data_IF_770518185517
#
_entry.id   IF_770518185517
#
_cell.length_a   1.000
_cell.length_b   1.000
_cell.length_c   1.000
_cell.angle_alpha   90.00
_cell.angle_beta   90.00
_cell.angle_gamma   90.00
#
_symmetry.space_group_name_H-M   'P 1'
#
loop_
_entity.id
_entity.type
_entity.pdbx_description
1 polymer ?
#
# COMPACT_ATOMS: atom_id res chain seq x y z
N UNK A 1 -4.25 34.17 3.12
CA UNK A 1 -5.12 32.72 2.34
C UNK A 1 -6.03 31.78 3.12
N UNK A 2 -7.40 31.98 3.15
CA UNK A 2 -8.17 31.25 3.67
C UNK A 2 -8.01 30.03 4.14
N UNK A 3 -6.94 29.42 5.00
CA UNK A 3 -6.74 27.71 5.05
C UNK A 3 -7.90 27.26 5.89
N UNK A 4 -8.71 28.24 7.05
CA UNK A 4 -9.50 27.32 7.78
C UNK A 4 -10.70 26.89 6.93
N UNK A 5 -11.49 28.17 6.56
CA UNK A 5 -12.52 27.43 5.53
C UNK A 5 -12.36 26.82 4.03
N UNK A 6 -10.48 26.84 3.52
CA UNK A 6 -10.77 25.78 2.31
C UNK A 6 -10.59 24.09 3.03
N UNK A 7 -10.06 23.98 5.04
CA UNK A 7 -10.22 22.83 5.36
C UNK A 7 -11.46 22.22 5.37
N UNK A 8 -12.40 23.28 5.34
CA UNK A 8 -14.23 23.01 6.02
C UNK A 8 -14.25 22.45 4.27
N UNK A 9 -14.01 23.34 3.31
CA UNK A 9 -14.34 22.98 2.11
C UNK A 9 -14.15 21.63 1.29
N UNK A 10 -12.72 21.08 1.78
CA UNK A 10 -12.32 19.76 1.50
C UNK A 10 -13.11 18.66 2.32
N UNK A 11 -13.35 19.10 4.03
CA UNK A 11 -14.13 18.22 4.77
C UNK A 11 -15.50 17.98 4.34
N UNK A 12 -15.91 18.96 3.67
CA UNK A 12 -17.57 18.63 3.11
C UNK A 12 -17.47 18.18 1.82
N UNK A 13 -16.54 18.01 1.24
CA UNK A 13 -16.25 17.16 0.10
C UNK A 13 -15.91 15.67 0.40
N UNK A 14 -15.79 15.29 1.26
CA UNK A 14 -15.88 13.75 1.79
C UNK A 14 -14.29 13.52 1.72
N UNK A 15 -12.95 13.74 1.71
CA UNK A 15 -11.74 13.91 1.61
C UNK A 15 -11.40 13.02 2.83
N UNK A 16 -10.53 11.88 2.50
CA UNK A 16 -9.77 10.96 3.49
C UNK A 16 -8.63 12.23 4.15
N UNK A 17 -8.70 12.22 5.61
CA UNK A 17 -8.52 13.39 6.57
C UNK A 17 -6.71 13.52 5.96
N UNK A 18 -6.03 12.11 5.35
CA UNK A 18 -4.41 12.42 5.31
C UNK A 18 -4.32 13.11 3.58
N UNK A 19 -5.27 13.25 3.12
CA UNK A 19 -5.54 13.75 2.08
C UNK A 19 -5.73 15.64 2.37
N UNK A 20 -6.82 15.58 3.24
CA UNK A 20 -6.47 16.97 3.43
C UNK A 20 -5.41 17.37 4.32
N UNK A 21 -4.80 16.80 5.07
CA UNK A 21 -3.60 17.46 5.66
C UNK A 21 -2.76 17.56 4.50
N UNK A 22 -2.35 16.60 4.02
CA UNK A 22 -1.35 17.02 2.29
C UNK A 22 -1.50 18.20 2.01
N UNK A 23 -2.63 18.37 1.44
CA UNK A 23 -3.55 19.34 0.43
C UNK A 23 -3.34 20.50 1.84
N UNK A 24 -3.70 20.56 2.54
CA UNK A 24 -3.51 22.00 3.68
C UNK A 24 -1.90 22.25 3.85
N UNK A 25 -0.77 21.26 4.08
CA UNK A 25 0.48 21.27 3.98
C UNK A 25 0.93 21.99 2.47
N UNK A 26 0.14 21.69 1.07
CA UNK A 26 0.53 22.61 0.07
C UNK A 26 0.58 23.27 0.25
N UNK A 27 -1.22 24.15 0.27
CA UNK A 27 -1.43 25.10 0.31
C UNK A 27 -0.60 26.33 0.71
N UNK A 28 -0.39 26.01 2.32
CA UNK A 28 0.41 26.76 3.31
C UNK A 28 1.62 26.51 2.68
N UNK A 29 2.71 26.02 2.40
CA UNK A 29 3.68 26.21 1.80
C UNK A 29 4.03 27.05 0.65
N UNK A 30 3.19 27.12 -0.16
CA UNK A 30 3.29 27.93 -1.34
C UNK A 30 3.08 29.03 -0.80
N UNK A 31 2.18 29.93 0.30
CA UNK A 31 1.65 30.93 0.52
C UNK A 31 2.66 31.47 1.54
N UNK A 32 3.47 30.47 2.11
CA UNK A 32 5.06 31.06 2.85
C UNK A 32 5.92 31.55 2.03
N UNK A 33 5.98 31.16 0.99
CA UNK A 33 6.74 31.57 -0.44
C UNK A 33 6.60 32.58 -1.25
N UNK A 34 4.74 32.71 -1.46
CA UNK A 34 4.22 33.39 -2.33
C UNK A 34 3.40 34.28 -2.07
N UNK A 35 3.16 35.74 -1.89
CA UNK A 35 2.20 36.77 -1.36
C UNK A 35 1.22 36.84 -2.06
N UNK A 36 1.14 36.28 -3.41
CA UNK A 36 0.44 36.29 -4.58
C UNK A 36 -0.14 35.57 -5.05
N UNK A 37 -1.71 35.01 -5.19
CA UNK A 37 -2.00 33.86 -6.02
C UNK A 37 -1.94 33.74 -7.77
N UNK A 38 -1.19 34.18 -8.53
CA UNK A 38 -1.20 34.60 -9.89
C UNK A 38 -0.54 33.69 -10.96
N UNK A 39 -0.22 33.72 -12.24
CA UNK A 39 0.14 32.82 -12.98
C UNK A 39 2.02 32.61 -12.43
N UNK A 40 2.66 33.50 -12.78
CA UNK A 40 3.93 33.16 -12.75
C UNK A 40 4.21 33.16 -11.48
N UNK A 41 3.54 32.83 -9.83
CA UNK A 41 3.96 32.49 -8.51
C UNK A 41 3.87 30.88 -8.93
N UNK A 42 3.07 30.65 -9.72
CA UNK A 42 2.47 29.32 -9.51
C UNK A 42 2.80 28.66 -10.21
N UNK A 43 3.70 28.94 -11.41
CA UNK A 43 4.99 28.06 -12.06
C UNK A 43 6.52 28.33 -11.78
N UNK A 44 6.54 29.36 -10.79
CA UNK A 44 7.82 29.69 -10.25
C UNK A 44 7.99 28.31 -9.10
N UNK A 45 6.70 28.08 -8.56
CA UNK A 45 6.48 27.14 -7.24
C UNK A 45 6.60 25.67 -8.15
N UNK A 46 5.81 25.61 -8.95
CA UNK A 46 5.86 24.39 -9.63
C UNK A 46 7.15 23.60 -10.13
N UNK A 47 8.23 24.91 -10.71
CA UNK A 47 9.21 24.62 -10.76
C UNK A 47 9.98 24.26 -9.58
N UNK A 48 10.03 25.16 -8.69
CA UNK A 48 10.86 24.50 -7.16
C UNK A 48 10.26 23.08 -6.64
N UNK A 49 9.24 22.71 -7.17
CA UNK A 49 8.32 21.58 -6.71
C UNK A 49 9.16 20.43 -7.48
N UNK A 50 9.58 20.34 -8.85
CA UNK A 50 10.13 19.87 -9.65
C UNK A 50 11.88 19.72 -9.25
N UNK A 51 12.25 20.41 -8.86
CA UNK A 51 13.95 20.37 -8.49
C UNK A 51 13.92 19.93 -7.16
N UNK A 52 12.71 20.53 -6.26
CA UNK A 52 13.10 19.65 -4.55
C UNK A 52 12.67 17.93 -4.34
N UNK A 53 11.24 17.94 -5.55
CA UNK A 53 10.23 16.50 -4.89
C UNK A 53 10.78 15.60 -6.02
N UNK A 54 10.24 14.14 -5.38
CA UNK A 54 10.02 13.10 -6.56
C UNK A 54 8.88 13.58 -7.25
N UNK A 55 8.37 13.45 -9.08
CA UNK A 55 7.26 13.90 -9.18
C UNK A 55 6.19 12.93 -8.46
N UNK A 56 5.85 12.08 -7.98
CA UNK A 56 4.38 11.91 -7.57
C UNK A 56 4.10 12.71 -6.29
N UNK A 57 5.31 13.10 -5.40
CA UNK A 57 4.60 14.42 -4.35
C UNK A 57 4.63 15.70 -4.96
N UNK A 58 5.44 16.45 -6.37
CA UNK A 58 5.22 17.53 -7.11
C UNK A 58 3.47 17.40 -7.68
N UNK A 59 3.39 15.92 -8.37
CA UNK A 59 1.67 15.99 -8.48
C UNK A 59 0.41 15.98 -7.71
N UNK A 60 0.75 15.26 -6.04
CA UNK A 60 -0.04 15.48 -5.03
C UNK A 60 -0.04 16.98 -4.54
N UNK A 61 1.14 18.12 -4.78
CA UNK A 61 1.12 19.01 -4.08
C UNK A 61 0.51 20.31 -5.02
N UNK A 62 0.72 19.72 -6.72
CA UNK A 62 -0.31 20.58 -7.93
C UNK A 62 -1.60 20.25 -7.57
N UNK A 63 -2.19 19.17 -7.61
CA UNK A 63 -3.69 18.72 -7.39
C UNK A 63 -4.29 19.89 -6.09
N UNK A 64 -2.93 19.90 -4.62
CA UNK A 64 -4.11 20.61 -3.69
C UNK A 64 -3.21 21.96 -4.05
N UNK A 65 -3.09 22.69 -4.93
CA UNK A 65 -3.03 23.97 -5.53
C UNK A 65 -4.58 24.00 -6.60
N UNK A 66 -4.12 23.15 -6.91
CA UNK A 66 -5.85 23.05 -8.50
C UNK A 66 -6.61 23.22 -7.31
N UNK A 67 -6.84 22.26 -6.12
CA UNK A 67 -8.31 22.38 -5.83
C UNK A 67 -8.25 23.39 -4.56
N UNK A 68 -7.53 24.06 -4.43
CA UNK A 68 -7.40 25.77 -3.93
C UNK A 68 -7.75 26.40 -4.89
N UNK A 69 -7.26 26.42 -6.42
CA UNK A 69 -7.59 27.89 -7.43
C UNK A 69 -9.07 27.65 -7.31
N UNK A 70 -9.48 26.24 -7.49
CA UNK A 70 -11.16 26.11 -7.88
C UNK A 70 -11.97 26.69 -6.19
N UNK A 71 -11.38 26.26 -5.22
CA UNK A 71 -12.04 26.97 -3.75
C UNK A 71 -12.39 28.84 -3.91
N UNK A 72 -11.03 29.23 -3.99
CA UNK A 72 -11.07 30.61 -4.36
C UNK A 72 -11.79 31.27 -5.97
N UNK A 73 -12.58 30.58 -6.26
CA UNK A 73 -13.32 30.50 -7.96
C UNK A 73 -11.84 30.99 -9.38
N UNK A 74 -10.72 31.07 -8.65
CA UNK A 74 -9.91 31.32 -9.51
C UNK A 74 -9.39 29.90 -10.79
N UNK A 75 -10.09 29.20 -10.88
CA UNK A 75 -10.13 28.10 -12.13
C UNK A 75 -9.61 27.91 -13.64
N UNK A 76 -8.96 28.85 -13.94
CA UNK A 76 -8.20 29.63 -15.46
C UNK A 76 -6.89 29.56 -14.79
N UNK A 77 -6.14 29.42 -13.62
CA UNK A 77 -5.03 29.72 -13.46
C UNK A 77 -4.51 27.95 -12.76
N UNK A 78 -5.32 26.99 -13.18
CA UNK A 78 -4.92 25.61 -13.01
C UNK A 78 -3.47 25.12 -13.72
N UNK A 79 -3.12 24.56 -12.62
CA UNK A 79 -1.66 24.20 -12.97
C UNK A 79 -1.48 22.65 -13.50
N UNK A 80 -0.87 22.30 -15.00
CA UNK A 80 -0.60 20.98 -15.14
C UNK A 80 0.29 19.85 -14.65
N UNK A 81 -0.15 18.61 -14.17
CA UNK A 81 0.70 17.85 -13.67
C UNK A 81 1.63 17.38 -14.40
N UNK A 82 3.08 17.14 -13.93
CA UNK A 82 3.98 16.30 -14.63
C UNK A 82 3.93 15.18 -14.90
N UNK A 83 4.48 14.87 -16.15
CA UNK A 83 4.06 13.58 -16.73
C UNK A 83 5.30 12.78 -16.10
N UNK A 84 4.60 11.35 -16.27
CA UNK A 84 5.85 10.40 -15.60
C UNK A 84 5.64 9.41 -16.23
N UNK A 85 6.55 8.85 -16.63
CA UNK A 85 6.69 7.43 -17.39
C UNK A 85 6.74 6.42 -16.23
N UNK A 86 5.54 5.40 -16.69
CA UNK A 86 5.54 4.54 -15.69
C UNK A 86 6.85 3.70 -15.53
N UNK A 87 7.68 3.35 -14.52
CA UNK A 87 8.97 2.31 -14.45
C UNK A 87 8.07 1.40 -14.88
N UNK A 88 8.58 0.09 -15.62
CA UNK A 88 8.16 -0.97 -16.51
C UNK A 88 8.57 -1.73 -15.24
N UNK A 89 9.20 -1.79 -14.18
CA UNK A 89 9.38 -2.89 -13.34
C UNK A 89 9.16 -2.92 -11.94
N UNK A 90 8.73 -3.59 -10.65
CA UNK A 90 8.78 -3.55 -9.48
C UNK A 90 10.03 -3.69 -8.73
N UNK A 91 10.37 -2.95 -8.08
CA UNK A 91 10.82 -2.36 -7.31
C UNK A 91 11.31 -3.26 -5.97
N UNK A 92 12.01 -3.51 -5.38
CA UNK A 92 12.08 -4.05 -3.62
C UNK A 92 11.35 -5.15 -3.36
N UNK A 93 10.99 -5.98 -4.03
CA UNK A 93 9.96 -7.46 -3.44
C UNK A 93 10.87 -8.49 -3.19
N UNK A 94 10.40 -8.56 -2.31
CA UNK A 94 11.40 -10.08 -0.77
C UNK A 94 11.51 -11.29 -1.82
N UNK A 95 12.26 -11.39 -1.90
CA UNK A 95 12.28 -13.16 -2.85
C UNK A 95 11.68 -14.37 -2.02
N UNK A 96 11.18 -15.48 -2.80
CA UNK A 96 10.53 -16.31 -1.97
C UNK A 96 11.73 -17.36 -0.67
N UNK A 97 12.87 -16.87 -1.36
CA UNK A 97 14.06 -17.21 -0.34
C UNK A 97 13.97 -16.94 1.06
N UNK A 98 14.04 -15.43 0.92
CA UNK A 98 13.98 -14.55 2.12
C UNK A 98 12.67 -14.38 2.71
N UNK A 99 11.74 -14.55 2.48
CA UNK A 99 10.03 -14.51 2.91
C UNK A 99 10.31 -16.18 3.59
N UNK A 100 10.91 -16.90 2.94
CA UNK A 100 10.83 -18.69 3.76
C UNK A 100 11.75 -18.38 5.01
N UNK A 101 13.17 -17.76 4.80
CA UNK A 101 14.01 -17.81 6.01
C UNK A 101 13.67 -16.97 6.88
N UNK A 102 12.90 -15.73 6.84
CA UNK A 102 12.81 -15.25 7.81
C UNK A 102 11.33 -15.88 8.47
N UNK A 103 10.24 -16.32 7.73
CA UNK A 103 9.06 -16.83 8.08
C UNK A 103 9.41 -18.25 9.15
N UNK A 104 10.89 -18.88 8.73
CA UNK A 104 11.43 -19.92 9.32
C UNK A 104 12.07 -19.69 10.53
N UNK A 105 13.11 -18.18 10.47
CA UNK A 105 13.62 -18.08 11.86
C UNK A 105 12.82 -17.53 12.78
N UNK A 106 11.81 -16.77 12.41
CA UNK A 106 10.89 -15.97 13.51
C UNK A 106 9.88 -17.30 14.15
N UNK A 107 9.79 -18.36 13.68
CA UNK A 107 9.36 -19.91 14.56
C UNK A 107 9.70 -20.35 15.15
N UNK A 108 11.58 -20.41 14.22
CA UNK A 108 12.71 -21.02 15.35
C UNK A 108 12.53 -20.38 16.77
N UNK A 109 12.50 -19.07 16.57
CA UNK A 109 12.93 -18.36 17.99
C UNK A 109 11.95 -17.81 18.26
N UNK A 110 10.53 -18.81 18.42
CA UNK A 110 9.64 -18.95 19.12
C UNK A 110 8.09 -17.20 18.77
N UNK A 111 8.99 -16.13 17.95
CA UNK A 111 8.14 -15.22 17.69
C UNK A 111 7.00 -15.89 16.98
N UNK A 112 6.16 -16.18 17.60
CA UNK A 112 4.79 -16.82 16.70
C UNK A 112 4.11 -15.49 16.51
N UNK A 113 3.96 -14.36 16.87
CA UNK A 113 3.02 -13.47 16.44
C UNK A 113 3.62 -12.93 15.36
N UNK A 114 4.76 -12.42 15.03
CA UNK A 114 5.14 -12.02 13.42
C UNK A 114 5.59 -13.28 12.76
N UNK A 115 5.73 -14.61 13.34
CA UNK A 115 5.61 -15.69 12.07
C UNK A 115 3.94 -15.48 11.23
N UNK A 116 3.22 -15.15 12.09
CA UNK A 116 1.62 -14.89 11.52
C UNK A 116 1.45 -13.77 11.05
N UNK A 117 2.03 -12.24 11.17
CA UNK A 117 2.14 -11.53 10.75
C UNK A 117 2.80 -11.55 9.56
N UNK A 118 4.04 -12.07 8.82
CA UNK A 118 4.63 -12.19 7.89
C UNK A 118 4.11 -13.38 6.67
N UNK A 119 3.11 -14.88 7.55
CA UNK A 119 2.50 -15.18 6.54
C UNK A 119 1.06 -14.67 6.02
N UNK A 120 0.06 -13.79 6.88
CA UNK A 120 -0.75 -13.44 6.48
C UNK A 120 -0.93 -12.14 5.22
N UNK A 121 0.45 -11.39 5.78
CA UNK A 121 0.98 -10.57 4.79
C UNK A 121 1.13 -11.17 2.89
N UNK A 122 1.75 -12.49 2.93
CA UNK A 122 2.12 -13.08 2.25
C UNK A 122 1.16 -14.29 1.73
N UNK A 123 0.15 -14.64 2.28
CA UNK A 123 -0.72 -15.47 2.02
C UNK A 123 -2.21 -14.83 1.15
N UNK A 124 -2.27 -13.68 2.08
CA UNK A 124 -4.09 -12.83 1.60
C UNK A 124 -4.07 -11.94 1.13
N UNK A 125 -3.00 -11.78 0.62
CA UNK A 125 -2.84 -10.67 -0.22
C UNK A 125 -3.10 -9.02 0.29
N UNK A 126 -3.34 -8.98 1.55
CA UNK A 126 -4.09 -8.14 2.56
C UNK A 126 -3.17 -6.49 2.59
N UNK A 127 -4.09 -5.15 2.62
CA UNK A 127 -2.94 -4.10 2.54
C UNK A 127 -2.76 -4.02 3.95
N UNK A 128 -1.29 -3.57 4.49
CA UNK A 128 -1.40 -3.97 6.38
C UNK A 128 -2.45 -3.11 6.92
N UNK A 129 -3.13 -1.77 6.12
CA UNK A 129 -4.28 -1.15 7.00
C UNK A 129 -5.55 -2.56 7.30
N UNK A 130 -5.79 -3.34 6.60
CA UNK A 130 -6.41 -4.08 6.48
C UNK A 130 -6.39 -5.77 7.47
N UNK A 131 -4.81 -5.87 7.52
CA UNK A 131 -4.30 -7.08 8.16
C UNK A 131 -4.48 -6.78 9.61
N UNK A 132 -4.60 -5.26 10.07
CA UNK A 132 -4.59 -4.83 11.80
C UNK A 132 -5.81 -4.94 12.04
N UNK A 133 -7.36 -5.30 11.01
CA UNK A 133 -8.16 -5.36 11.37
C UNK A 133 -9.14 -6.93 11.52
N UNK A 134 -8.41 -7.57 11.18
CA UNK A 134 -8.26 -9.17 10.93
C UNK A 134 -8.63 -9.47 12.50
N UNK A 135 -9.79 -9.99 13.08
CA UNK A 135 -9.81 -10.37 13.85
C UNK A 135 -9.65 -12.22 14.06
N UNK A 136 -10.13 -12.83 15.33
CA UNK A 136 -9.89 -14.70 15.39
C UNK A 136 -11.03 -14.97 14.81
N UNK A 137 -12.22 -14.52 15.01
CA UNK A 137 -13.49 -14.73 14.14
C UNK A 137 -13.28 -14.79 12.71
N UNK A 138 -12.88 -13.92 12.30
CA UNK A 138 -12.21 -13.96 10.69
C UNK A 138 -11.45 -15.13 10.06
N UNK A 139 -10.68 -15.55 10.95
CA UNK A 139 -9.91 -16.81 11.18
C UNK A 139 -10.33 -17.68 11.06
N UNK A 140 -11.72 -17.86 11.95
CA UNK A 140 -12.44 -18.97 12.50
C UNK A 140 -13.30 -19.42 10.66
N UNK A 141 -14.13 -18.21 10.66
CA UNK A 141 -15.12 -17.81 9.38
C UNK A 141 -14.37 -18.38 8.10
N UNK A 142 -12.97 -17.83 7.99
CA UNK A 142 -11.74 -18.03 7.13
C UNK A 142 -11.71 -16.88 5.72
N UNK A 143 -12.72 -16.08 6.21
CA UNK A 143 -12.78 -14.67 5.34
C UNK A 143 -12.93 -13.42 6.23
N UNK A 144 -12.29 -12.22 5.87
CA UNK A 144 -12.62 -10.86 6.46
C UNK A 144 -12.94 -10.15 4.58
N UNK A 145 -14.19 -8.88 5.08
CA UNK A 145 -15.07 -8.34 4.07
C UNK A 145 -14.88 -7.18 4.30
N UNK A 146 -14.49 -6.30 3.73
CA UNK A 146 -14.04 -5.20 3.56
C UNK A 146 -15.08 -4.15 2.35
N UNK A 147 -15.76 -3.00 3.12
CA UNK A 147 -16.18 -1.97 2.71
C UNK A 147 -15.43 -0.77 2.01
N UNK A 148 -15.19 -1.10 0.60
CA UNK A 148 -14.59 -0.04 -0.16
C UNK A 148 -15.47 1.35 -0.43
N UNK A 149 -14.75 2.09 -0.84
CA UNK A 149 -15.61 3.42 -1.32
C UNK A 149 -16.30 3.25 -2.34
N UNK A 150 -17.88 4.23 -2.75
CA UNK A 150 -18.78 3.64 -3.34
C UNK A 150 -19.65 2.06 -3.07
N UNK A 151 -19.33 1.72 -1.85
CA UNK A 151 -20.48 0.74 -1.22
C UNK A 151 -20.18 -1.06 -1.51
N UNK A 152 -18.94 -0.97 -2.33
CA UNK A 152 -18.89 -2.28 -2.64
C UNK A 152 -18.21 -2.60 -1.32
N UNK A 153 -18.12 -4.57 -1.10
CA UNK A 153 -17.93 -5.27 -0.48
C UNK A 153 -16.65 -6.40 -1.28
N UNK A 154 -15.64 -6.09 -0.62
CA UNK A 154 -14.46 -7.35 -1.14
C UNK A 154 -14.02 -8.16 0.13
N UNK A 155 -14.24 -9.01 -0.94
CA UNK A 155 -13.85 -10.24 0.46
C UNK A 155 -12.17 -10.78 0.29
N UNK A 156 -11.27 -10.66 1.74
CA UNK A 156 -9.69 -11.38 1.96
C UNK A 156 -10.10 -12.85 2.31
N UNK A 157 -9.44 -14.18 1.52
CA UNK A 157 -9.58 -15.34 1.86
C UNK A 157 -8.95 -15.64 2.63
N UNK A 158 -8.68 -16.14 3.82
CA UNK A 158 -7.76 -16.96 4.76
C UNK A 158 -7.30 -17.74 4.21
N UNK A 159 -5.92 -18.78 4.06
CA UNK A 159 -6.30 -19.82 3.33
C UNK A 159 -6.84 -20.91 4.32
N UNK A 160 -6.86 -22.06 4.28
CA UNK A 160 -7.45 -23.66 5.27
C UNK A 160 -5.96 -23.75 6.10
N UNK A 161 -4.87 -24.02 5.21
CA UNK A 161 -3.32 -24.35 6.16
C UNK A 161 -3.21 -22.89 7.28
N UNK A 162 -3.30 -21.69 6.55
CA UNK A 162 -2.90 -20.76 7.75
C UNK A 162 -3.96 -20.59 8.61
N UNK A 163 -5.28 -20.72 8.57
CA UNK A 163 -6.41 -20.59 9.33
C UNK A 163 -5.94 -21.91 10.55
N UNK A 164 -6.15 -23.13 10.14
CA UNK A 164 -5.43 -24.42 10.92
C UNK A 164 -4.28 -23.96 12.57
N UNK A 165 -3.18 -23.49 11.49
CA UNK A 165 -1.64 -22.96 12.58
C UNK A 165 -2.28 -21.74 13.28
N UNK A 166 -2.79 -20.57 12.71
CA UNK A 166 -3.61 -19.52 13.57
C UNK A 166 -4.63 -20.04 14.59
N UNK A 167 -5.34 -20.88 14.47
CA UNK A 167 -5.90 -21.80 15.43
C UNK A 167 -5.22 -22.12 16.48
N UNK A 168 -4.30 -23.14 16.07
CA UNK A 168 -3.66 -23.91 16.94
C UNK A 168 -2.91 -23.03 18.03
N UNK A 169 -2.46 -21.87 17.41
CA UNK A 169 -1.61 -20.68 17.96
C UNK A 169 -2.22 -19.67 19.04
N UNK A 170 -3.57 -19.33 18.66
CA UNK A 170 -4.72 -18.65 19.17
C UNK A 170 -4.99 -19.65 20.31
N UNK A 171 -5.28 -20.71 20.85
CA UNK A 171 -5.76 -21.80 21.71
C UNK A 171 -4.17 -21.80 22.80
N UNK A 172 -3.22 -21.77 22.47
CA UNK A 172 -2.21 -21.60 23.41
C UNK A 172 -1.85 -20.66 24.43
N UNK A 173 -2.65 -19.42 23.57
CA UNK A 173 -2.86 -18.07 24.23
C UNK A 173 -4.31 -17.95 25.08
N UNK A 174 -4.89 -19.37 24.72
CA UNK A 174 -6.31 -19.29 25.49
C UNK A 174 -7.36 -17.85 25.11
N UNK A 175 -6.98 -17.36 23.32
CA UNK A 175 -7.40 -16.49 22.81
C UNK A 175 -8.60 -16.88 21.84
N UNK A 176 -9.94 -16.78 22.11
CA UNK A 176 -11.09 -17.24 21.33
C UNK A 176 -11.67 -15.76 20.32
N UNK A 177 -11.34 -14.42 20.42
CA UNK A 177 -12.29 -13.63 20.13
C UNK A 177 -10.93 -12.37 20.13
N UNK A 178 -11.48 -11.12 19.15
CA UNK A 178 -11.37 -9.43 18.96
C UNK A 178 -10.04 -9.75 18.41
N UNK A 179 -8.73 -8.39 17.85
CA UNK A 179 -7.98 -8.61 16.78
C UNK A 179 -6.79 -9.52 16.80
N UNK A 180 -6.68 -9.78 15.83
CA UNK A 180 -5.73 -10.98 15.78
C UNK A 180 -4.47 -10.53 16.18
N UNK A 181 -3.89 -9.48 15.70
CA UNK A 181 -2.61 -8.77 16.50
C UNK A 181 -2.56 -7.73 17.04
N UNK A 182 -2.53 -8.07 17.99
CA UNK A 182 -2.21 -7.20 18.95
C UNK A 182 -0.45 -6.53 19.16
N UNK A 183 -0.60 -5.18 19.89
CA UNK A 183 0.60 -4.55 20.68
C UNK A 183 0.79 -4.89 21.76
N UNK A 184 1.99 -4.90 22.68
CA UNK A 184 2.27 -4.80 23.80
C UNK A 184 1.38 -4.69 24.46
N UNK A 185 0.41 -3.58 24.90
CA UNK A 185 -0.56 -3.30 25.88
C UNK A 185 -1.88 -4.16 25.75
N UNK A 186 -2.12 -5.12 24.62
CA UNK A 186 -3.09 -5.61 24.08
C UNK A 186 -4.23 -5.04 23.16
N UNK A 187 -3.66 -3.63 22.75
CA UNK A 187 -4.34 -3.40 21.33
C UNK A 187 -4.39 -3.57 20.59
N UNK A 188 -5.11 -3.75 19.37
CA UNK A 188 -4.81 -3.52 18.03
C UNK A 188 -3.73 -2.97 17.81
N UNK A 189 -2.71 -3.90 17.12
CA UNK A 189 -1.15 -3.01 16.33
C UNK A 189 -1.60 -2.21 15.32
N UNK A 190 -0.53 -0.94 15.32
CA UNK A 190 -0.86 -0.17 14.40
C UNK A 190 0.31 -0.55 12.87
N UNK A 191 -0.20 0.20 11.90
CA UNK A 191 0.44 -0.03 10.68
C UNK A 191 1.93 0.33 10.68
N UNK A 192 2.21 1.50 11.82
CA UNK A 192 3.77 2.07 11.59
C UNK A 192 4.28 1.03 12.26
N UNK A 193 3.49 0.12 13.62
CA UNK A 193 4.14 -0.75 14.21
C UNK A 193 5.09 -2.04 13.64
N UNK A 194 3.48 -2.18 12.92
CA UNK A 194 3.85 -3.85 11.92
C UNK A 194 5.27 -3.07 11.01
N UNK A 195 5.22 -1.88 9.87
CA UNK A 195 6.29 -1.61 9.44
C UNK A 195 7.81 -1.55 9.69
N UNK A 196 7.37 -1.08 11.51
CA UNK A 196 8.95 -0.65 11.93
C UNK A 196 9.21 -1.92 12.66
N UNK A 197 8.70 -3.29 13.02
CA UNK A 197 9.09 -4.37 13.84
C UNK A 197 9.58 -5.31 12.23
N UNK A 198 9.18 -5.35 11.08
CA UNK A 198 9.55 -5.78 10.51
C UNK A 198 10.77 -5.30 9.82
N UNK A 199 11.31 -3.62 9.95
CA UNK A 199 12.32 -3.21 9.43
C UNK A 199 13.39 -4.19 10.47
N UNK A 200 12.91 -4.46 11.75
CA UNK A 200 13.85 -4.34 12.68
C UNK A 200 14.18 -6.12 12.61
N UNK A 201 13.39 -6.35 12.38
CA UNK A 201 13.71 -7.94 11.81
C UNK A 201 14.47 -8.30 10.56
N UNK A 202 14.50 -7.50 9.93
CA UNK A 202 15.12 -7.62 8.85
C UNK A 202 16.64 -7.02 8.84
N UNK A 203 16.61 -5.69 9.94
CA UNK A 203 18.12 -5.88 10.15
C UNK A 203 18.44 -7.12 10.94
N UNK A 204 18.35 -7.68 12.07
CA UNK A 204 18.37 -8.23 12.69
C UNK A 204 18.59 -9.91 11.59
N UNK A 205 18.08 -10.42 11.00
CA UNK A 205 18.25 -11.53 10.00
C UNK A 205 19.24 -11.24 9.13
N UNK A 206 19.76 -10.01 8.76
CA UNK A 206 20.98 -9.90 7.92
C UNK A 206 20.09 -9.62 6.74
N UNK A 207 18.88 -9.41 6.63
CA UNK A 207 18.03 -8.77 5.56
C UNK A 207 17.96 -7.94 5.06
N UNK A 208 17.74 -7.84 3.11
CA UNK A 208 17.45 -6.22 2.78
C UNK A 208 16.36 -5.49 3.60
N UNK A 209 16.67 -3.97 4.17
CA UNK A 209 15.51 -3.40 4.80
C UNK A 209 14.58 -2.79 3.99
N UNK A 210 15.28 -2.54 2.63
CA UNK A 210 14.58 -2.01 1.47
C UNK A 210 13.56 -3.05 1.32
N UNK A 211 13.84 -4.26 1.17
CA UNK A 211 12.65 -5.04 0.43
C UNK A 211 11.73 -6.22 1.89
N UNK A 212 12.01 -5.48 3.05
CA UNK A 212 10.85 -6.49 4.52
C UNK A 212 10.23 -5.47 5.10
N UNK A 213 9.04 -5.21 4.07
CA UNK A 213 8.28 -3.64 4.77
C UNK A 213 6.36 -4.59 3.88
N UNK A 214 5.69 -4.17 4.46
CA UNK A 214 4.40 -4.77 4.29
C UNK A 214 3.71 -4.51 2.10
N UNK A 215 3.85 -4.16 1.71
CA UNK A 215 4.23 -3.98 0.36
C UNK A 215 4.21 -5.01 -0.37
N UNK A 216 5.51 -5.03 0.29
CA UNK A 216 7.07 -6.28 -0.85
C UNK A 216 6.39 -7.53 -0.33
N UNK A 217 5.67 -7.81 0.63
CA UNK A 217 4.89 -9.17 0.68
C UNK A 217 3.65 -9.59 0.29
N UNK A 218 2.64 -8.70 0.08
CA UNK A 218 1.75 -8.37 -0.93
C UNK A 218 2.02 -8.53 -2.30
N UNK A 219 3.46 -8.01 -2.95
CA UNK A 219 4.01 -8.32 -3.95
C UNK A 219 4.01 -9.62 -4.86
N UNK A 220 4.79 -10.27 -3.20
CA UNK A 220 5.20 -11.58 -3.18
C UNK A 220 4.04 -12.38 -3.35
N UNK A 221 2.60 -11.83 -2.66
CA UNK A 221 1.50 -12.61 -2.65
C UNK A 221 0.99 -12.96 -4.21
N UNK A 222 0.94 -11.66 -5.32
CA UNK A 222 0.11 -11.08 -6.36
C UNK A 222 1.30 -12.10 -7.52
N UNK A 223 2.63 -11.92 -7.02
CA UNK A 223 3.78 -12.73 -8.48
C UNK A 223 3.46 -14.82 -7.86
N UNK A 224 3.42 -14.99 -6.49
CA UNK A 224 2.89 -16.38 -6.40
C UNK A 224 1.75 -16.90 -7.11
N UNK A 225 0.20 -15.89 -7.04
CA UNK A 225 0.16 -16.29 -7.67
C UNK A 225 -0.69 -16.22 -8.89
N UNK A 226 0.12 -15.64 -9.76
CA UNK A 226 0.05 -15.34 -11.27
C UNK A 226 1.27 -16.68 -11.61
N UNK A 227 2.46 -16.69 -11.12
CA UNK A 227 2.91 -18.45 -11.09
C UNK A 227 2.49 -19.44 -11.06
N UNK A 228 1.15 -19.61 -10.21
CA UNK A 228 0.74 -20.56 -9.95
C UNK A 228 -0.70 -20.60 -11.01
N UNK A 229 -1.02 -19.51 -10.89
CA UNK A 229 -2.71 -19.35 -11.61
C UNK A 229 -2.43 -18.37 -12.48
N UNK A 230 -2.49 -17.75 -13.78
CA UNK A 230 -2.14 -16.60 -14.61
C UNK A 230 -3.26 -16.12 -14.69
N UNK A 231 -4.37 -15.96 -13.87
CA UNK A 231 -5.48 -14.88 -14.23
C UNK A 231 -5.43 -13.47 -13.45
N UNK A 232 -4.72 -12.95 -13.91
CA UNK A 232 -4.89 -11.18 -13.90
C UNK A 232 -6.08 -10.73 -13.26
N UNK A 233 -7.28 -10.86 -13.95
CA UNK A 233 -8.76 -10.19 -13.45
C UNK A 233 -9.01 -11.02 -11.78
N UNK A 234 -8.97 -12.05 -11.84
CA UNK A 234 -9.26 -12.62 -10.49
C UNK A 234 -8.10 -12.23 -9.31
N UNK A 235 -7.12 -12.25 -9.73
CA UNK A 235 -5.76 -11.35 -9.01
C UNK A 235 -6.54 -9.97 -8.94
N UNK A 236 -6.59 -9.01 -9.59
CA UNK A 236 -7.07 -7.92 -9.57
C UNK A 236 -8.27 -7.53 -8.59
N UNK A 237 -9.08 -8.78 -8.49
CA UNK A 237 -10.43 -8.79 -7.78
C UNK A 237 -10.16 -9.24 -6.07
N UNK A 238 -9.17 -10.17 -6.03
CA UNK A 238 -8.57 -10.57 -5.07
C UNK A 238 -7.98 -9.68 -3.66
N UNK A 239 -7.13 -8.25 -4.65
CA UNK A 239 -6.27 -7.66 -4.14
C UNK A 239 -7.33 -6.07 -4.13
N UNK A 240 -8.48 -6.09 -4.64
CA UNK A 240 -9.13 -5.04 -4.61
C UNK A 240 -8.20 -3.84 -5.41
N UNK A 241 -8.20 -3.72 -6.44
CA UNK A 241 -7.56 -3.08 -6.93
C UNK A 241 -9.02 -2.16 -8.39
N UNK A 242 -9.51 -0.99 -8.35
CA UNK A 242 -10.06 -0.72 -9.46
C UNK A 242 -9.72 -0.32 -10.49
N UNK A 243 -8.47 -0.48 -10.79
CA UNK A 243 -8.06 -0.90 -12.58
C UNK A 243 -7.17 -1.59 -12.47
N UNK A 244 -7.31 -3.05 -13.36
CA UNK A 244 -6.05 -4.21 -13.88
C UNK A 244 -5.00 -3.93 -14.51
N UNK A 245 -4.70 -2.25 -14.80
CA UNK A 245 -3.82 -1.58 -14.94
C UNK A 245 -2.79 -1.41 -13.67
N UNK A 246 -3.55 -1.20 -12.06
CA UNK A 246 -3.34 -1.17 -11.16
C UNK A 246 -2.12 -2.63 -11.15
N UNK A 247 -2.69 -3.81 -11.33
CA UNK A 247 -2.38 -5.31 -11.21
C UNK A 247 -1.30 -5.64 -12.37
N UNK A 248 -1.28 -5.06 -13.57
CA UNK A 248 -0.34 -5.54 -14.85
C UNK A 248 0.85 -4.98 -14.61
N UNK A 249 0.91 -4.81 -13.93
CA UNK A 249 2.78 -4.47 -12.97
C UNK A 249 3.24 -5.25 -12.28
N UNK A 250 2.65 -6.64 -12.00
CA UNK A 250 2.98 -8.00 -11.71
C UNK A 250 3.41 -9.06 -12.93
N UNK A 251 2.77 -8.67 -13.91
CA UNK A 251 3.06 -9.05 -15.12
C UNK A 251 3.90 -8.73 -16.17
N UNK A 252 4.79 -7.85 -15.66
CA UNK A 252 5.88 -7.27 -16.08
C UNK A 252 7.37 -7.91 -16.18
N UNK A 253 7.61 -8.45 -17.12
CA UNK A 253 8.52 -9.24 -18.09
C UNK A 253 9.85 -8.69 -18.38
N UNK A 254 10.80 -8.76 -18.28
CA UNK A 254 12.38 -8.17 -18.95
C UNK A 254 12.25 -8.56 -20.35
N UNK A 255 12.67 -7.94 -20.89
CA UNK A 255 13.07 -8.07 -22.53
C UNK A 255 13.67 -9.41 -22.61
N UNK A 256 14.48 -10.15 -21.90
CA UNK A 256 14.96 -11.33 -21.95
C UNK A 256 14.28 -12.41 -21.88
N UNK A 257 13.27 -12.70 -20.78
CA UNK A 257 12.21 -13.24 -20.29
C UNK A 257 11.24 -13.13 -21.01
N UNK A 258 10.64 -12.13 -21.90
CA UNK A 258 9.45 -11.78 -23.26
C UNK A 258 9.96 -12.57 -24.21
N UNK A 259 11.22 -12.27 -24.78
CA UNK A 259 12.03 -13.13 -26.00
C UNK A 259 12.32 -14.27 -25.68
N UNK A 260 12.92 -15.23 -24.34
CA UNK A 260 13.12 -16.49 -23.80
C UNK A 260 11.24 -17.25 -24.40
N UNK A 261 10.38 -16.31 -23.64
CA UNK A 261 9.25 -16.70 -23.95
C UNK A 261 8.55 -16.95 -25.57
N UNK A 262 8.82 -15.38 -26.20
CA UNK A 262 8.47 -15.79 -27.97
C UNK A 262 9.27 -16.89 -28.68
N UNK A 263 10.51 -17.21 -28.24
CA UNK A 263 11.87 -18.15 -28.97
C UNK A 263 11.13 -19.72 -28.29
N UNK A 264 10.42 -19.33 -27.25
CA UNK A 264 9.08 -21.06 -26.77
C UNK A 264 8.33 -21.41 -27.39
N UNK A 265 7.58 -20.15 -27.63
CA UNK A 265 5.82 -20.12 -27.94
C UNK A 265 5.85 -20.21 -29.72
N UNK A 266 6.61 -19.62 -30.37
CA UNK A 266 6.65 -19.39 -31.51
C UNK A 266 8.30 -20.17 -32.13
N UNK A 267 7.40 -21.73 -32.54
CA UNK A 267 8.06 -22.66 -33.00
C UNK A 267 7.75 -23.06 -34.79
N UNK A 268 7.54 -21.83 -35.14
CA UNK A 268 7.23 -22.47 -36.34
C UNK A 268 7.99 -21.18 -37.63
#
# INVERSE_FOLDING_TARGET
MELDKFEEFLSQGNMAKNTISAYMYAVKEFGSRHKELNKRNLLVYKTYLIETYKPKTVNLRIQALNKYLVFVGKTKLRLKSVKVQQRSYLENVISNADYTFLKNKLKKEDNLKWYFVVRFLAATGARVSELVQIKVEHVQVGYYDIYTKGGKIRRIYIPKTLRTETEKWLQTLNRTSGYLFLNRFGERITTRGISQQLKNYAVKYGLNEKVVYPHSFRHRYAKNFLEKFNDIALLADLMGHESIETTRIYLRRSSLEQQEIVDKVITW
#
